data_IF_054032867447
#
_entry.id   IF_054032867447
#
_cell.length_a   1.000
_cell.length_b   1.000
_cell.length_c   1.000
_cell.angle_alpha   90.00
_cell.angle_beta   90.00
_cell.angle_gamma   90.00
#
_symmetry.space_group_name_H-M   'P 1'
#
loop_
_entity.id
_entity.type
_entity.pdbx_description
1 polymer ?
#
# COMPACT_ATOMS: atom_id res chain seq x y z
N UNK A 1 -24.20 29.24 10.54
CA UNK A 1 -23.86 27.61 10.77
C UNK A 1 -22.64 27.43 9.79
N UNK A 2 -21.49 27.38 10.19
CA UNK A 2 -20.21 26.58 9.47
C UNK A 2 -20.81 25.06 9.03
N UNK A 3 -20.97 24.74 8.19
CA UNK A 3 -21.30 23.45 7.90
C UNK A 3 -19.94 22.56 7.80
N UNK A 4 -19.84 21.38 8.54
CA UNK A 4 -18.97 21.08 8.58
C UNK A 4 -17.97 20.15 7.44
N UNK A 5 -17.02 19.65 7.35
CA UNK A 5 -16.66 18.55 6.36
C UNK A 5 -17.95 17.93 5.85
N UNK A 6 -18.26 17.14 4.66
CA UNK A 6 -19.14 16.20 3.75
C UNK A 6 -18.14 14.89 3.90
N UNK A 7 -16.51 15.08 3.43
CA UNK A 7 -15.95 14.21 3.26
C UNK A 7 -14.92 14.40 4.13
N UNK A 8 -14.52 13.49 5.17
CA UNK A 8 -12.87 12.88 6.21
C UNK A 8 -12.13 12.39 4.99
N UNK A 9 -11.33 13.03 4.07
CA UNK A 9 -10.49 12.30 3.14
C UNK A 9 -9.02 12.14 3.96
N UNK A 10 -8.41 10.89 4.38
CA UNK A 10 -7.35 10.55 5.40
C UNK A 10 -6.14 9.77 4.16
N UNK A 11 -5.18 10.32 4.63
CA UNK A 11 -4.25 9.68 4.51
C UNK A 11 -3.58 8.40 5.71
N UNK A 12 -2.74 6.99 5.38
CA UNK A 12 -2.61 6.44 6.60
C UNK A 12 -1.52 6.56 7.34
N UNK A 13 -0.38 6.36 6.83
CA UNK A 13 1.40 6.72 7.47
C UNK A 13 1.23 8.23 7.99
N UNK A 14 1.72 8.05 9.21
CA UNK A 14 1.35 9.58 10.28
C UNK A 14 0.38 10.04 10.33
N UNK A 15 -0.77 9.74 9.66
CA UNK A 15 -1.89 10.38 10.07
C UNK A 15 -3.58 9.06 10.30
N UNK A 16 -3.89 8.08 10.11
CA UNK A 16 -4.54 7.07 10.65
C UNK A 16 -3.82 6.28 11.44
N UNK A 17 -2.15 5.76 11.23
CA UNK A 17 -1.46 4.88 11.55
C UNK A 17 0.32 5.37 11.77
N UNK A 18 0.74 4.70 12.89
CA UNK A 18 2.00 5.16 12.81
C UNK A 18 2.61 4.63 11.10
N UNK A 19 3.67 6.02 11.18
CA UNK A 19 5.19 5.57 9.91
C UNK A 19 5.86 4.33 9.94
N UNK A 20 5.69 3.32 11.12
CA UNK A 20 6.55 3.17 11.61
C UNK A 20 5.84 1.45 11.33
N UNK A 21 4.54 1.73 11.00
CA UNK A 21 4.06 0.24 11.13
C UNK A 21 4.16 -0.12 9.38
N UNK A 22 4.40 0.58 8.36
CA UNK A 22 4.86 -0.02 6.85
C UNK A 22 6.33 -0.50 6.86
N UNK A 23 7.04 0.31 7.74
CA UNK A 23 8.85 0.07 7.38
C UNK A 23 9.57 -0.96 8.30
N UNK A 24 8.85 -0.83 10.08
CA UNK A 24 9.17 -2.00 11.15
C UNK A 24 8.59 -3.19 11.21
N UNK A 25 6.62 -3.31 10.33
CA UNK A 25 6.19 -4.25 10.58
C UNK A 25 6.08 -4.87 9.10
N UNK A 26 5.33 -4.25 8.28
CA UNK A 26 4.15 -4.69 6.86
C UNK A 26 5.74 -5.49 6.36
N UNK A 27 6.79 -4.29 6.26
CA UNK A 27 7.62 -5.01 5.11
C UNK A 27 8.60 -5.86 5.40
N UNK A 28 8.94 -5.89 6.43
CA UNK A 28 9.86 -7.08 7.57
C UNK A 28 9.30 -8.41 7.26
N UNK A 29 7.80 -8.25 7.70
CA UNK A 29 6.88 -9.32 7.65
C UNK A 29 6.78 -9.80 6.41
N UNK A 30 6.68 -9.21 5.17
CA UNK A 30 6.37 -9.64 4.13
C UNK A 30 7.84 -10.37 3.30
N UNK A 31 9.11 -10.00 3.64
CA UNK A 31 10.11 -10.33 3.39
C UNK A 31 10.48 -11.25 3.97
N UNK A 32 10.51 -11.38 5.23
CA UNK A 32 10.63 -12.95 6.12
C UNK A 32 9.71 -14.24 5.65
N UNK A 33 8.87 -13.77 4.79
CA UNK A 33 8.15 -15.26 4.35
C UNK A 33 7.91 -15.47 3.21
N UNK A 34 8.54 -14.07 2.43
CA UNK A 34 8.09 -14.52 0.54
C UNK A 34 8.81 -15.77 0.35
N UNK A 35 9.44 -16.62 0.83
CA UNK A 35 9.90 -17.58 0.04
C UNK A 35 8.75 -18.74 0.64
N UNK A 36 8.63 -19.29 2.11
CA UNK A 36 7.89 -20.14 2.13
C UNK A 36 6.79 -19.69 1.19
N UNK A 37 5.87 -18.33 1.19
CA UNK A 37 4.86 -18.10 0.45
C UNK A 37 5.30 -18.72 -0.96
N UNK A 38 5.72 -18.14 -1.77
CA UNK A 38 5.85 -18.76 -3.04
C UNK A 38 6.22 -20.07 -3.07
N UNK A 39 7.22 -21.08 -2.16
CA UNK A 39 7.15 -22.07 -2.37
C UNK A 39 5.81 -23.62 -2.30
N UNK A 40 5.03 -22.67 -1.38
CA UNK A 40 3.40 -23.06 -0.94
C UNK A 40 2.57 -22.50 -2.33
N UNK A 41 2.48 -21.44 -2.58
CA UNK A 41 1.54 -21.07 -3.41
C UNK A 41 2.11 -20.70 -5.37
N UNK A 42 3.48 -21.43 -5.63
CA UNK A 42 3.92 -21.39 -7.03
C UNK A 42 2.85 -21.93 -8.26
N UNK A 43 1.88 -22.89 -7.61
CA UNK A 43 1.58 -23.20 -8.75
C UNK A 43 0.02 -22.67 -9.23
N UNK A 44 -0.53 -21.53 -8.65
CA UNK A 44 -1.68 -21.08 -8.18
C UNK A 44 -1.56 -19.64 -9.33
N UNK A 45 -2.97 -19.41 -9.77
CA UNK A 45 -2.81 -18.70 -11.49
C UNK A 45 -2.58 -16.95 -10.55
N UNK A 46 -2.94 -16.84 -9.97
CA UNK A 46 -2.48 -15.52 -9.56
C UNK A 46 -0.82 -15.53 -8.97
N UNK A 47 -0.37 -16.29 -8.69
CA UNK A 47 1.33 -16.08 -8.29
C UNK A 47 1.78 -16.30 -9.76
N UNK A 48 1.60 -17.28 -10.60
CA UNK A 48 1.86 -17.53 -12.26
C UNK A 48 1.66 -15.64 -12.93
N UNK A 49 0.70 -15.41 -13.13
CA UNK A 49 -0.11 -14.14 -13.05
C UNK A 49 0.95 -12.78 -12.81
N UNK A 50 1.07 -12.85 -11.90
CA UNK A 50 2.51 -11.93 -10.98
C UNK A 50 4.18 -12.30 -11.56
N UNK A 51 4.46 -13.31 -11.09
CA UNK A 51 5.55 -13.92 -12.13
C UNK A 51 5.86 -13.65 -13.52
N UNK A 52 4.71 -13.79 -14.33
CA UNK A 52 4.80 -13.22 -16.03
C UNK A 52 4.87 -11.42 -15.94
N UNK A 53 4.12 -11.43 -14.84
CA UNK A 53 5.24 -9.57 -14.88
C UNK A 53 6.04 -9.56 -14.09
N UNK A 54 6.23 -10.09 -13.54
CA UNK A 54 7.90 -9.67 -12.65
C UNK A 54 9.19 -10.21 -14.04
N UNK A 55 8.86 -11.04 -14.60
CA UNK A 55 9.61 -11.36 -15.74
C UNK A 55 9.69 -10.15 -17.13
N UNK A 56 8.36 -9.77 -16.78
CA UNK A 56 8.68 -8.72 -18.34
C UNK A 56 9.20 -7.28 -17.76
N UNK A 57 8.73 -6.96 -15.98
CA UNK A 57 9.64 -5.82 -15.60
C UNK A 57 11.32 -6.56 -15.50
N UNK A 58 11.29 -6.91 -15.07
CA UNK A 58 13.43 -7.66 -15.36
C UNK A 58 13.60 -7.82 -17.03
N UNK A 59 12.94 -8.04 -18.09
CA UNK A 59 13.16 -8.03 -19.23
C UNK A 59 14.04 -6.37 -19.38
N UNK A 60 13.09 -5.21 -18.61
CA UNK A 60 13.80 -3.84 -19.06
C UNK A 60 14.81 -3.16 -18.14
N UNK A 61 15.32 -3.87 -17.27
CA UNK A 61 16.56 -4.19 -16.56
C UNK A 61 17.67 -4.03 -17.42
N UNK A 62 19.13 -3.45 -16.78
CA UNK A 62 19.62 -3.59 -17.48
C UNK A 62 20.50 -5.03 -17.56
N UNK A 63 21.35 -5.27 -18.57
CA UNK A 63 22.13 -7.09 -18.70
C UNK A 63 22.68 -7.15 -17.00
N UNK A 64 23.47 -6.64 -16.72
CA UNK A 64 23.86 -7.09 -15.50
C UNK A 64 22.51 -7.06 -14.47
N UNK A 65 21.62 -7.41 -14.12
CA UNK A 65 20.34 -7.03 -13.02
C UNK A 65 19.32 -8.12 -13.82
N UNK A 66 19.38 -8.66 -14.76
CA UNK A 66 18.53 -9.77 -15.28
C UNK A 66 18.67 -10.87 -14.36
N UNK A 67 18.06 -11.13 -13.60
CA UNK A 67 18.53 -12.07 -12.67
C UNK A 67 17.82 -13.49 -13.27
N UNK A 68 16.69 -12.95 -13.88
CA UNK A 68 15.38 -14.17 -14.73
C UNK A 68 15.97 -14.49 -16.01
N UNK A 69 17.11 -14.39 -16.31
CA UNK A 69 17.20 -14.82 -17.71
C UNK A 69 17.62 -16.79 -17.51
N UNK A 70 18.46 -16.68 -16.96
CA UNK A 70 18.57 -18.15 -16.50
C UNK A 70 17.48 -19.07 -16.27
N UNK A 71 16.51 -18.71 -15.88
CA UNK A 71 15.28 -19.69 -15.31
C UNK A 71 14.43 -19.66 -17.02
N UNK A 72 14.62 -18.97 -17.65
CA UNK A 72 14.30 -19.21 -19.30
C UNK A 72 15.11 -19.81 -20.09
N UNK A 73 16.12 -19.60 -20.31
CA UNK A 73 17.48 -20.01 -20.76
C UNK A 73 17.51 -21.48 -20.23
N UNK A 74 17.01 -21.95 -19.45
CA UNK A 74 16.89 -23.77 -18.53
C UNK A 74 15.49 -23.87 -19.25
N UNK A 75 14.66 -23.40 -19.17
CA UNK A 75 13.31 -23.81 -20.49
C UNK A 75 13.61 -24.71 -21.37
N UNK A 76 14.17 -23.70 -22.56
CA UNK A 76 14.44 -23.82 -23.46
C UNK A 76 15.54 -25.23 -23.69
N UNK A 77 16.59 -25.34 -22.94
CA UNK A 77 17.51 -26.20 -22.85
C UNK A 77 16.61 -27.26 -22.28
N UNK A 78 15.75 -27.65 -21.37
CA UNK A 78 14.92 -28.88 -20.72
C UNK A 78 14.09 -29.44 -21.99
N UNK A 79 13.82 -28.25 -22.78
CA UNK A 79 12.59 -28.98 -24.42
C UNK A 79 13.23 -30.18 -25.19
N UNK A 80 14.96 -29.66 -25.57
CA UNK A 80 16.07 -29.96 -26.14
C UNK A 80 16.75 -31.84 -25.18
N UNK A 81 16.74 -31.26 -23.96
CA UNK A 81 17.40 -32.61 -22.65
C UNK A 81 16.58 -33.40 -22.31
N UNK A 82 15.76 -34.05 -23.15
CA UNK A 82 14.48 -35.05 -22.73
C UNK A 82 15.43 -36.53 -22.42
N UNK A 83 16.89 -36.40 -22.34
CA UNK A 83 17.81 -36.96 -22.16
C UNK A 83 18.89 -37.00 -21.14
N UNK A 84 18.67 -36.48 -20.27
CA UNK A 84 19.38 -36.09 -19.10
C UNK A 84 18.12 -36.07 -17.91
N UNK A 85 18.43 -37.29 -16.79
CA UNK A 85 17.43 -37.48 -16.21
C UNK A 85 17.16 -36.12 -14.79
N UNK A 86 17.99 -34.71 -15.09
CA UNK A 86 17.72 -33.99 -13.79
C UNK A 86 16.15 -34.02 -13.61
N UNK A 87 15.18 -33.86 -12.98
CA UNK A 87 14.46 -34.08 -12.95
C UNK A 87 12.94 -32.92 -13.11
N UNK A 88 12.02 -32.45 -13.28
CA UNK A 88 11.39 -30.97 -13.25
C UNK A 88 11.23 -30.74 -12.08
N UNK A 89 11.37 -31.67 -11.08
CA UNK A 89 11.51 -30.70 -9.30
C UNK A 89 13.12 -30.15 -9.00
N UNK A 90 13.40 -30.22 -10.10
CA UNK A 90 14.94 -29.54 -9.93
C UNK A 90 15.20 -28.21 -10.42
N UNK A 91 14.31 -28.05 -11.60
CA UNK A 91 14.36 -27.03 -12.72
C UNK A 91 13.25 -25.91 -12.04
N UNK A 92 12.29 -26.37 -11.34
CA UNK A 92 11.19 -26.17 -10.94
C UNK A 92 12.11 -24.97 -9.30
N UNK A 93 12.64 -25.83 -8.66
CA UNK A 93 13.67 -25.06 -7.93
C UNK A 93 14.09 -24.13 -7.71
N UNK A 94 14.66 -23.94 -9.04
CA UNK A 94 16.22 -23.29 -9.86
C UNK A 94 15.21 -21.83 -9.76
N UNK A 95 14.17 -22.18 -10.57
CA UNK A 95 13.64 -20.98 -11.04
C UNK A 95 12.81 -20.46 -9.93
N UNK A 96 11.64 -20.90 -8.83
CA UNK A 96 11.76 -20.39 -7.43
C UNK A 96 12.78 -19.60 -6.52
N UNK A 97 14.20 -20.21 -6.54
CA UNK A 97 14.96 -19.34 -6.29
C UNK A 97 15.36 -17.87 -7.06
N UNK A 98 15.80 -18.38 -8.39
CA UNK A 98 15.78 -17.01 -8.78
C UNK A 98 15.18 -16.09 -8.78
N UNK A 99 13.48 -15.91 -8.74
CA UNK A 99 12.56 -15.43 -8.79
C UNK A 99 12.93 -14.57 -7.17
N UNK A 100 12.93 -15.28 -6.37
CA UNK A 100 13.26 -14.89 -4.81
C UNK A 100 14.23 -13.88 -4.62
N UNK A 101 15.52 -14.41 -5.33
CA UNK A 101 16.59 -13.20 -5.27
C UNK A 101 16.16 -12.35 -6.21
N UNK A 102 15.28 -12.54 -7.27
CA UNK A 102 15.50 -10.87 -7.73
C UNK A 102 14.11 -10.17 -7.04
N UNK A 103 12.75 -10.66 -5.80
CA UNK A 103 12.22 -10.23 -5.61
C UNK A 103 12.83 -9.69 -4.07
N UNK A 104 14.02 -10.02 -3.43
CA UNK A 104 14.44 -9.42 -2.67
C UNK A 104 15.56 -8.52 -3.19
N UNK A 105 15.86 -8.54 -4.07
CA UNK A 105 17.02 -6.94 -4.89
C UNK A 105 15.85 -6.65 -5.20
N UNK A 106 14.54 -6.33 -5.59
CA UNK A 106 14.02 -5.30 -5.53
C UNK A 106 13.22 -4.63 -3.93
N UNK A 107 13.28 -5.34 -3.39
CA UNK A 107 13.06 -4.99 -1.71
C UNK A 107 14.16 -3.65 -1.24
N UNK A 108 14.93 -4.62 -1.38
CA UNK A 108 16.58 -3.74 -1.01
C UNK A 108 16.74 -2.44 -1.57
N UNK A 109 15.74 -2.07 -2.80
CA UNK A 109 16.51 -1.35 -3.63
C UNK A 109 15.01 -0.17 -3.54
N UNK A 110 13.73 -0.26 -2.63
CA UNK A 110 12.89 0.03 -2.69
C UNK A 110 12.37 0.58 -4.15
N UNK A 111 12.25 -0.57 -5.04
CA UNK A 111 12.11 -0.58 -6.74
C UNK A 111 10.64 -0.68 -6.80
N UNK A 112 9.98 -0.04 -7.08
CA UNK A 112 8.37 -0.30 -7.25
C UNK A 112 8.16 -0.95 -8.62
N UNK A 113 7.86 -2.19 -7.98
CA UNK A 113 7.04 -3.38 -8.97
C UNK A 113 5.48 -3.51 -8.75
N UNK A 114 5.10 -4.06 -9.70
CA UNK A 114 3.34 -4.09 -9.34
C UNK A 114 3.54 -5.59 -9.25
N UNK A 115 4.28 -6.55 -9.93
CA UNK A 115 3.96 -8.02 -9.22
C UNK A 115 4.49 -8.19 -7.89
N UNK A 116 5.58 -7.74 -7.58
CA UNK A 116 6.08 -7.30 -5.92
C UNK A 116 5.20 -6.69 -5.10
N UNK A 117 4.52 -5.46 -5.23
CA UNK A 117 3.08 -5.02 -4.51
C UNK A 117 1.99 -6.11 -4.59
N UNK A 118 1.82 -7.02 -5.22
CA UNK A 118 0.72 -8.07 -5.86
C UNK A 118 1.23 -9.06 -4.51
N UNK A 119 2.12 -9.66 -4.64
CA UNK A 119 2.43 -10.86 -3.85
C UNK A 119 2.72 -10.26 -2.40
N UNK A 120 3.45 -9.01 -2.06
CA UNK A 120 3.49 -8.27 -0.73
C UNK A 120 1.58 -8.27 -0.05
N UNK A 121 0.74 -8.28 -0.44
CA UNK A 121 -0.45 -7.93 -0.74
C UNK A 121 -1.26 -9.08 0.11
N UNK A 122 -0.82 -9.83 -0.61
CA UNK A 122 -1.02 -11.57 -0.52
C UNK A 122 -0.60 -12.36 0.99
N UNK A 123 0.47 -11.95 1.08
CA UNK A 123 1.62 -12.41 1.95
C UNK A 123 1.14 -11.48 3.34
N UNK A 124 0.85 -10.34 3.16
CA UNK A 124 0.04 -9.57 4.34
C UNK A 124 -1.24 -10.22 4.62
N UNK A 125 -1.89 -10.72 3.68
CA UNK A 125 -3.55 -10.88 3.99
C UNK A 125 -3.22 -12.51 4.90
N UNK A 126 -2.11 -13.21 4.22
CA UNK A 126 -2.39 -14.66 5.21
C UNK A 126 -1.62 -14.34 6.40
N UNK A 127 -1.00 -12.92 6.88
CA UNK A 127 -0.44 -12.46 7.98
C UNK A 127 -1.76 -12.09 9.05
N UNK A 128 -2.30 -11.27 8.40
CA UNK A 128 -3.50 -10.96 9.21
C UNK A 128 -4.90 -11.61 9.20
N UNK A 129 -4.92 -12.70 8.67
CA UNK A 129 -5.98 -13.91 8.61
C UNK A 129 -5.33 -14.70 9.47
N UNK A 130 -4.41 -15.30 9.86
CA UNK A 130 -3.62 -15.87 10.62
C UNK A 130 -3.42 -15.09 11.86
N UNK A 131 -3.54 -14.10 12.25
CA UNK A 131 -3.55 -13.11 13.20
C UNK A 131 -2.16 -12.88 13.96
N UNK A 132 -1.10 -13.10 13.03
CA UNK A 132 0.39 -12.51 13.35
C UNK A 132 0.44 -10.95 12.77
N UNK A 133 -0.27 -9.87 12.36
CA UNK A 133 -0.30 -8.69 11.56
C UNK A 133 -1.38 -8.33 12.29
N UNK A 134 -1.27 -6.63 13.00
CA UNK A 134 -2.24 -6.18 13.60
C UNK A 134 -2.12 -4.58 12.89
N UNK A 135 -2.95 -4.18 12.29
CA UNK A 135 -2.74 -3.15 11.81
C UNK A 135 -3.34 -2.03 13.15
N UNK A 136 -2.40 -1.33 13.05
CA UNK A 136 -1.87 -0.83 14.32
C UNK A 136 -2.31 0.77 13.94
N UNK A 137 -3.75 1.23 14.46
CA UNK A 137 -4.17 3.24 14.37
C UNK A 137 -3.94 3.68 15.69
N UNK A 138 -3.52 5.21 15.42
CA UNK A 138 -3.93 5.37 16.62
C UNK A 138 -5.06 5.67 17.29
N UNK A 139 -5.06 5.98 18.46
CA UNK A 139 -6.41 5.71 19.71
C UNK A 139 -7.28 6.18 18.96
N UNK A 140 -7.19 7.38 18.72
CA UNK A 140 -8.28 8.59 18.44
C UNK A 140 -9.14 7.87 17.03
N UNK A 141 -8.04 7.37 16.39
CA UNK A 141 -8.68 6.61 14.82
C UNK A 141 -10.32 6.27 15.06
N UNK A 142 -9.96 5.43 16.11
CA UNK A 142 -12.01 4.88 15.96
C UNK A 142 -13.01 5.78 16.13
N UNK A 143 -13.13 6.35 17.86
CA UNK A 143 -13.83 7.17 17.83
C UNK A 143 -14.17 8.29 16.52
N UNK A 144 -13.18 8.59 15.90
CA UNK A 144 -12.89 9.99 15.13
C UNK A 144 -14.23 9.13 13.87
N UNK A 145 -13.80 7.80 13.14
CA UNK A 145 -13.98 7.11 12.51
C UNK A 145 -15.99 6.90 12.63
N UNK A 146 -16.27 6.32 13.92
CA UNK A 146 -17.71 6.07 14.17
C UNK A 146 -18.09 7.52 14.28
N UNK A 147 -17.67 9.06 15.14
CA UNK A 147 -18.25 10.21 14.83
C UNK A 147 -18.63 10.69 13.89
N UNK A 148 -17.75 10.48 13.07
CA UNK A 148 -17.66 11.34 11.48
C UNK A 148 -18.51 10.39 10.87
N UNK A 149 -18.74 9.12 10.87
CA UNK A 149 -19.95 8.39 9.66
C UNK A 149 -21.17 8.75 9.76
N UNK A 150 -21.44 9.27 10.90
CA UNK A 150 -22.88 9.52 11.45
C UNK A 150 -23.37 10.77 10.56
N UNK A 151 -22.42 11.86 10.16
CA UNK A 151 -23.18 13.03 9.65
C UNK A 151 -21.63 13.07 8.16
N UNK A 152 -21.00 12.55 7.87
CA UNK A 152 -20.39 12.58 6.26
C UNK A 152 -19.63 11.02 5.86
N UNK A 153 -19.44 11.09 5.15
CA UNK A 153 -18.25 10.26 4.57
C UNK A 153 -16.66 9.97 4.94
N UNK A 154 -16.02 9.38 5.57
CA UNK A 154 -14.54 8.79 5.53
C UNK A 154 -14.36 8.08 4.52
N UNK A 155 -13.38 8.50 4.06
CA UNK A 155 -12.66 7.94 2.69
C UNK A 155 -11.16 7.98 2.91
N UNK A 156 -10.40 7.03 2.48
CA UNK A 156 -8.87 6.46 2.63
C UNK A 156 -8.31 6.84 1.32
N UNK A 157 -6.97 7.62 1.74
CA UNK A 157 -6.25 7.67 0.02
C UNK A 157 -4.92 7.24 0.49
N UNK A 158 -3.97 6.48 0.06
CA UNK A 158 -3.31 6.14 0.12
C UNK A 158 -2.34 5.41 -0.70
N UNK A 159 -0.75 5.21 -1.31
CA UNK A 159 0.08 4.67 -1.64
C UNK A 159 0.26 3.12 -2.04
N UNK A 160 -0.56 2.64 -0.68
CA UNK A 160 -0.61 1.31 -1.02
C UNK A 160 -2.13 0.86 -1.24
N UNK A 161 -2.41 -0.37 -2.47
CA UNK A 161 -3.67 -1.14 -3.14
C UNK A 161 -4.47 -0.66 -2.02
N UNK A 162 -5.98 -0.57 -2.70
CA UNK A 162 -6.89 -0.45 -2.23
C UNK A 162 -7.03 -2.34 -1.05
N UNK A 163 -7.01 -3.14 -1.49
CA UNK A 163 -6.70 -3.98 -0.46
C UNK A 163 -6.12 -4.24 0.19
N UNK A 164 -4.52 -3.75 0.53
CA UNK A 164 -4.09 -3.38 1.39
C UNK A 164 -4.58 -2.48 2.60
N UNK A 165 -4.65 -1.61 2.09
CA UNK A 165 -5.82 0.19 2.89
C UNK A 165 -6.78 -1.14 3.60
N UNK A 166 -7.43 -1.93 2.84
CA UNK A 166 -8.81 -2.91 3.84
C UNK A 166 -8.07 -3.57 4.64
N UNK A 167 -7.19 -4.45 4.74
CA UNK A 167 -6.51 -5.40 5.52
C UNK A 167 -6.29 -4.47 6.80
N UNK A 168 -5.59 -3.50 6.77
CA UNK A 168 -5.13 -2.32 7.99
C UNK A 168 -6.17 -1.99 8.68
N UNK A 169 -7.49 -1.74 8.65
CA UNK A 169 -8.53 -1.16 8.91
C UNK A 169 -9.59 -2.73 9.22
N UNK A 170 -9.63 -3.39 8.94
CA UNK A 170 -10.19 -4.89 8.87
C UNK A 170 -9.63 -5.32 10.63
N UNK A 171 -8.02 -5.52 10.14
CA UNK A 171 -7.75 -5.85 11.42
C UNK A 171 -6.67 -5.42 12.34
N UNK A 172 -7.51 -4.05 12.39
CA UNK A 172 -6.69 -2.86 13.57
C UNK A 172 -6.70 -3.23 14.79
N UNK A 173 -6.31 -2.81 15.19
CA UNK A 173 -5.42 -2.59 16.90
C UNK A 173 -7.02 -1.86 17.73
N UNK A 174 -7.73 -1.57 17.20
CA UNK A 174 -9.35 -0.92 17.54
C UNK A 174 -10.45 -1.92 17.05
N UNK A 175 -9.88 -2.83 16.17
CA UNK A 175 -11.23 -4.22 16.21
C UNK A 175 -11.47 -3.28 14.20
N UNK A 176 -12.26 -3.93 13.75
CA UNK A 176 -12.98 -3.80 12.49
C UNK A 176 -13.74 -2.27 11.94
N UNK A 177 -12.78 -1.55 11.67
CA UNK A 177 -12.95 -0.37 10.99
C UNK A 177 -13.37 0.01 9.79
N UNK A 178 -13.43 -0.97 8.65
CA UNK A 178 -14.17 -1.21 7.59
C UNK A 178 -15.53 -0.72 7.28
N UNK A 179 -16.46 -0.61 8.27
CA UNK A 179 -17.81 -0.37 7.98
C UNK A 179 -17.95 1.03 8.40
N UNK A 180 -17.04 1.78 8.57
CA UNK A 180 -17.09 3.07 9.02
C UNK A 180 -16.64 3.64 7.77
N UNK A 181 -16.01 3.12 6.91
CA UNK A 181 -15.11 3.48 6.04
C UNK A 181 -15.68 3.83 4.52
N UNK A 182 -16.30 4.50 3.65
CA UNK A 182 -17.25 4.93 2.81
C UNK A 182 -16.50 4.81 0.87
N UNK A 183 -15.03 4.80 1.17
CA UNK A 183 -14.64 4.56 0.12
C UNK A 183 -13.08 4.55 -0.12
N UNK A 184 -11.77 4.17 -0.67
CA UNK A 184 -10.61 3.92 -0.56
C UNK A 184 -9.78 4.59 -2.32
N UNK A 185 -9.08 5.08 -2.23
CA UNK A 185 -8.49 5.28 -3.26
C UNK A 185 -6.87 5.09 -2.57
N UNK A 186 -6.36 4.29 -3.91
CA UNK A 186 -4.62 4.53 -4.36
C UNK A 186 -4.18 4.88 -5.50
N UNK A 187 -2.98 5.02 -5.98
CA UNK A 187 -2.33 5.71 -7.61
C UNK A 187 -3.15 5.54 -8.55
N UNK A 188 -3.77 4.52 -8.70
CA UNK A 188 -4.52 4.46 -10.03
C UNK A 188 -5.51 5.66 -9.98
N UNK A 189 -5.96 6.11 -8.96
CA UNK A 189 -6.59 7.61 -8.94
C UNK A 189 -6.01 8.53 -9.38
N UNK A 190 -4.44 8.83 -9.45
CA UNK A 190 -3.75 9.39 -9.69
C UNK A 190 -2.49 9.54 -8.44
N UNK A 191 -1.63 10.45 -8.68
CA UNK A 191 -0.61 10.93 -7.56
C UNK A 191 -0.80 11.71 -6.64
N UNK A 192 -0.85 11.46 -5.19
CA UNK A 192 -1.09 12.31 -4.30
C UNK A 192 -0.60 13.59 -4.39
N UNK A 193 0.78 14.16 -5.32
CA UNK A 193 1.08 15.03 -5.52
C UNK A 193 0.54 16.11 -6.82
N UNK A 194 -0.49 15.59 -6.74
CA UNK A 194 -1.41 16.07 -8.26
C UNK A 194 -2.93 16.85 -7.61
N UNK A 195 -3.07 18.11 -7.63
CA UNK A 195 -4.24 18.63 -7.62
C UNK A 195 -5.18 17.79 -8.47
N UNK A 196 -5.24 17.34 -9.73
CA UNK A 196 -5.89 16.60 -10.40
C UNK A 196 -6.66 15.62 -9.30
N UNK A 197 -5.51 14.77 -8.77
CA UNK A 197 -6.46 13.68 -7.92
C UNK A 197 -7.53 13.24 -7.22
N UNK A 198 -7.38 14.78 -6.81
CA UNK A 198 -8.19 15.68 -5.58
C UNK A 198 -9.62 15.57 -6.24
N UNK A 199 -9.39 16.35 -7.16
CA UNK A 199 -10.64 16.99 -7.71
C UNK A 199 -11.41 15.33 -8.80
N UNK A 200 -10.24 14.55 -9.35
CA UNK A 200 -11.08 13.00 -9.56
C UNK A 200 -11.81 12.40 -8.11
N UNK A 201 -11.39 12.08 -7.25
CA UNK A 201 -11.65 11.84 -5.61
C UNK A 201 -13.00 12.36 -5.62
N UNK A 202 -13.28 13.88 -5.57
CA UNK A 202 -14.41 14.82 -5.71
C UNK A 202 -15.48 14.41 -6.39
N UNK A 203 -15.46 13.96 -7.30
CA UNK A 203 -16.52 13.61 -8.30
C UNK A 203 -16.49 12.26 -7.87
N UNK A 204 -15.96 11.34 -7.37
CA UNK A 204 -16.56 9.60 -6.92
C UNK A 204 -17.32 10.02 -6.02
N UNK A 205 -16.60 10.54 -4.94
CA UNK A 205 -17.78 10.34 -3.55
C UNK A 205 -18.73 11.42 -3.49
N UNK A 206 -18.63 12.33 -4.83
CA UNK A 206 -20.10 13.27 -5.31
C UNK A 206 -19.66 14.55 -4.23
N UNK A 207 -18.15 15.52 -4.15
CA UNK A 207 -18.78 16.32 -2.78
C UNK A 207 -17.80 17.54 -3.63
N UNK A 208 -18.25 18.63 -3.17
CA UNK A 208 -17.33 19.46 -4.01
C UNK A 208 -15.89 19.77 -3.16
N UNK A 209 -15.04 19.82 -4.00
CA UNK A 209 -14.03 19.90 -3.38
C UNK A 209 -13.70 20.70 -2.09
N UNK A 210 -13.95 22.09 -1.71
CA UNK A 210 -14.52 22.67 -0.65
C UNK A 210 -15.39 21.93 0.66
N UNK A 211 -16.10 20.63 0.74
CA UNK A 211 -16.39 19.84 1.24
C UNK A 211 -15.69 19.05 1.60
N UNK A 212 -14.09 18.48 1.10
CA UNK A 212 -13.47 17.69 1.67
C UNK A 212 -12.57 18.17 2.54
N UNK A 213 -12.19 17.69 3.76
CA UNK A 213 -11.32 17.84 4.11
C UNK A 213 -10.27 16.62 4.69
N UNK A 214 -8.86 16.52 3.76
CA UNK A 214 -7.97 16.28 3.46
C UNK A 214 -7.20 16.45 4.81
N UNK A 215 -6.59 15.09 5.24
CA UNK A 215 -5.63 15.27 6.20
C UNK A 215 -4.13 14.06 6.23
N UNK A 216 -3.43 14.78 6.02
CA UNK A 216 -1.96 14.21 5.92
C UNK A 216 -0.74 14.60 6.75
N UNK A 217 0.10 14.05 6.59
CA UNK A 217 1.27 14.34 7.83
C UNK A 217 2.16 15.25 6.37
N UNK A 218 2.49 15.11 5.49
CA UNK A 218 2.97 15.55 4.37
C UNK A 218 2.16 16.82 3.58
N UNK A 219 2.83 17.84 4.03
CA UNK A 219 2.66 18.90 3.39
C UNK A 219 3.01 19.38 1.90
N UNK A 220 3.88 18.27 1.13
CA UNK A 220 3.51 17.86 -0.35
C UNK A 220 2.30 17.30 -0.95
N UNK A 221 1.41 16.93 -0.48
CA UNK A 221 0.32 16.40 -0.37
C UNK A 221 -1.10 17.43 0.12
N UNK A 222 -0.49 18.02 0.98
CA UNK A 222 -1.98 18.76 1.07
C UNK A 222 -1.83 20.01 0.47
N UNK A 223 -0.39 20.86 0.11
CA UNK A 223 -0.38 21.76 -0.90
C UNK A 223 -1.58 21.47 -2.22
N UNK A 224 -1.23 20.40 -2.59
CA UNK A 224 -2.11 20.13 -4.05
C UNK A 224 -3.72 19.69 -3.87
N UNK A 225 -4.15 19.20 -2.70
CA UNK A 225 -5.51 18.83 -2.12
C UNK A 225 -5.63 20.31 -1.85
N UNK A 226 -5.24 21.51 -1.29
CA UNK A 226 -5.86 22.92 -1.28
C UNK A 226 -5.66 23.67 -2.29
N UNK A 227 -5.21 23.22 -3.52
CA UNK A 227 -4.55 23.94 -4.67
C UNK A 227 -6.04 23.21 -5.59
N UNK A 228 -6.47 21.65 -5.43
CA UNK A 228 -7.96 21.61 -5.91
C UNK A 228 -9.13 22.20 -5.00
N UNK A 229 -9.07 23.31 -4.04
CA UNK A 229 -9.83 23.53 -3.10
C UNK A 229 -10.45 22.83 -2.38
N UNK A 230 -10.01 22.08 -1.83
CA UNK A 230 -9.89 21.16 -0.52
C UNK A 230 -9.65 21.81 0.79
N UNK A 231 -10.48 21.98 1.81
CA UNK A 231 -10.25 22.18 3.33
C UNK A 231 -8.64 20.76 3.84
N UNK A 232 -7.37 21.35 4.13
CA UNK A 232 -6.80 20.98 4.31
C UNK A 232 -6.22 20.72 6.16
N UNK A 233 -5.82 19.77 6.62
CA UNK A 233 -5.08 19.80 8.25
C UNK A 233 -3.26 18.96 7.98
N UNK A 234 -2.59 19.48 8.92
CA UNK A 234 -1.83 18.61 8.78
C UNK A 234 -1.46 17.91 10.15
N UNK A 235 -1.16 16.70 9.91
CA UNK A 235 -0.91 15.39 11.08
C UNK A 235 0.15 15.78 11.64
N UNK A 236 0.16 15.77 12.95
CA UNK A 236 1.46 16.38 13.69
C UNK A 236 1.44 14.88 14.68
N UNK A 237 1.78 13.63 14.05
CA UNK A 237 1.99 12.17 15.15
C UNK A 237 3.39 12.31 15.54
N UNK A 238 3.46 11.48 17.07
CA UNK A 238 4.75 10.77 17.09
C UNK A 238 5.32 9.73 15.99
N UNK A 239 6.48 10.32 15.69
CA UNK A 239 7.48 9.66 14.59
C UNK A 239 7.04 9.73 13.27
N UNK A 240 6.49 11.68 13.28
CA UNK A 240 6.75 11.90 12.16
C UNK A 240 7.65 12.56 11.56
N UNK A 241 7.88 13.00 10.72
CA UNK A 241 8.86 13.55 9.60
C UNK A 241 8.71 15.12 10.57
N UNK A 242 9.98 15.78 10.93
CA UNK A 242 9.66 17.40 11.69
C UNK A 242 9.00 18.40 10.35
N UNK A 243 8.30 19.01 10.46
CA UNK A 243 7.91 20.54 9.33
C UNK A 243 8.15 21.29 9.86
N UNK A 244 8.00 22.17 8.88
CA UNK A 244 8.90 23.71 9.08
C UNK A 244 6.92 24.27 10.02
N UNK A 245 7.07 25.46 11.01
CA UNK A 245 5.70 25.92 11.59
C UNK A 245 5.53 26.56 10.56
N UNK A 246 5.78 27.46 9.95
CA UNK A 246 5.11 28.03 8.76
C UNK A 246 4.99 27.32 7.32
N UNK A 247 4.08 26.32 7.33
CA UNK A 247 3.83 25.61 6.52
C UNK A 247 2.35 25.97 5.57
N UNK A 248 1.71 26.63 6.21
CA UNK A 248 0.78 27.31 5.60
C UNK A 248 -0.96 26.29 5.63
N UNK A 249 -0.73 25.30 6.60
CA UNK A 249 -1.37 24.17 7.11
C UNK A 249 -2.05 24.24 8.93
N UNK A 250 -2.71 24.16 9.12
CA UNK A 250 -3.47 24.21 10.52
C UNK A 250 -3.42 22.52 10.89
N UNK A 251 -2.18 22.83 11.88
CA UNK A 251 -1.81 21.42 12.47
C UNK A 251 -2.61 20.78 13.61
N UNK A 252 -2.91 19.77 13.70
CA UNK A 252 -3.32 18.78 14.62
C UNK A 252 -2.28 17.94 14.94
N UNK A 253 -2.91 17.21 16.33
CA UNK A 253 -2.07 16.54 16.82
C UNK A 253 -2.83 14.79 17.72
N UNK A 254 -4.37 15.27 16.83
CA UNK A 254 -5.44 14.34 17.76
C UNK A 254 -6.97 14.30 16.96
N UNK A 255 -7.63 13.35 15.95
CA UNK A 255 -8.30 13.79 15.47
C UNK A 255 -9.92 14.35 16.34
N UNK A 256 -9.23 14.31 17.85
CA UNK A 256 -10.12 14.96 18.51
C UNK A 256 -10.55 16.67 18.52
N UNK A 257 -9.46 17.16 18.00
CA UNK A 257 -9.46 18.59 17.57
C UNK A 257 -10.30 19.24 16.50
N UNK A 258 -11.13 17.64 15.64
CA UNK A 258 -11.92 17.87 14.89
C UNK A 258 -13.37 17.71 15.18
N UNK A 259 -13.71 18.66 15.26
CA UNK A 259 -15.69 18.66 15.27
C UNK A 259 -16.48 18.18 14.22
#
# INVERSE_FOLDING_TARGET
MTIGPRVYLLDIEGTTSPVSVVSEQLFPYARKHLEAYLRDHWSEAETQADLSLLIEENRLESDEKQILRFAQDHKISAQDDKASGIGEQSIAETEIDSVIAYLLWLMDRDRKSTALKSLQGRIWKSGYEAGELVGTVFPDVAEAFERWSKTAKVAIYSSGSVEAQKLIFRYSSAGDLTPFISAYFDTRTGAKTSPASYRAIAEQVQAAPKSILFISDLVRELDPAREAGCMTRLSVREGNQPVPDENGHTQIQSFAEID
#
